data_IF_433269391203
#
_entry.id   IF_433269391203
#
_cell.length_a   1.000
_cell.length_b   1.000
_cell.length_c   1.000
_cell.angle_alpha   90.00
_cell.angle_beta   90.00
_cell.angle_gamma   90.00
#
_symmetry.space_group_name_H-M   'P 1'
#
loop_
_entity.id
_entity.type
_entity.pdbx_description
1 polymer ?
#
# COMPACT_ATOMS: atom_id res chain seq x y z
N UNK A 1 58.58 -11.82 13.61
CA UNK A 1 58.68 -13.02 13.62
C UNK A 1 57.17 -13.66 13.70
N UNK A 2 56.71 -14.37 13.28
CA UNK A 2 55.60 -15.66 13.14
C UNK A 2 54.17 -14.60 12.50
N UNK A 3 54.27 -15.56 11.35
CA UNK A 3 53.35 -15.86 10.71
C UNK A 3 52.06 -16.64 11.31
N UNK A 4 50.97 -16.62 11.17
CA UNK A 4 49.85 -17.98 10.95
C UNK A 4 48.72 -17.74 10.02
N UNK A 5 49.17 -18.36 9.10
CA UNK A 5 48.45 -19.27 8.03
C UNK A 5 47.30 -19.62 8.31
N UNK A 6 46.11 -19.78 7.66
CA UNK A 6 44.74 -20.90 8.48
C UNK A 6 44.42 -20.53 7.11
N UNK A 7 44.46 -21.86 5.92
CA UNK A 7 43.79 -21.92 4.76
C UNK A 7 42.90 -23.06 4.97
N UNK A 8 42.09 -23.24 4.83
CA UNK A 8 40.62 -24.16 4.51
C UNK A 8 40.09 -24.30 4.06
N UNK A 9 39.88 -24.59 2.64
CA UNK A 9 39.02 -25.26 1.66
C UNK A 9 38.26 -26.54 1.74
N UNK A 10 36.93 -26.00 1.97
CA UNK A 10 36.23 -27.17 1.90
C UNK A 10 35.20 -27.25 0.63
N UNK A 11 35.48 -28.41 0.19
CA UNK A 11 35.21 -29.01 -1.04
C UNK A 11 33.38 -29.69 -1.06
N UNK A 12 32.87 -29.42 -1.47
CA UNK A 12 31.83 -29.91 -1.74
C UNK A 12 31.64 -30.48 -3.07
N UNK A 13 31.35 -32.00 -2.81
CA UNK A 13 31.66 -32.90 -4.19
C UNK A 13 30.16 -33.27 -4.44
N UNK A 14 30.05 -33.11 -5.73
CA UNK A 14 28.45 -33.14 -6.84
C UNK A 14 28.85 -35.29 -6.25
N UNK A 15 27.59 -34.78 -6.51
CA UNK A 15 27.16 -36.59 -6.68
C UNK A 15 25.74 -36.52 -7.37
N UNK A 16 26.08 -36.71 -8.67
CA UNK A 16 24.75 -37.27 -9.64
C UNK A 16 23.98 -38.45 -9.13
N UNK A 17 22.77 -38.38 -9.17
CA UNK A 17 22.40 -39.80 -9.52
C UNK A 17 20.92 -39.28 -10.24
N UNK A 18 20.87 -40.01 -11.68
CA UNK A 18 19.66 -40.10 -12.50
C UNK A 18 18.15 -40.94 -12.06
N UNK A 19 16.97 -40.15 -11.89
CA UNK A 19 16.34 -40.82 -11.86
C UNK A 19 14.76 -40.04 -11.86
N UNK A 20 14.18 -40.40 -12.76
CA UNK A 20 13.33 -39.63 -13.43
C UNK A 20 11.84 -39.89 -12.60
N UNK A 21 11.38 -39.05 -11.76
CA UNK A 21 9.92 -39.45 -10.99
C UNK A 21 9.25 -38.47 -11.85
N UNK A 22 8.27 -38.86 -12.34
CA UNK A 22 6.88 -37.63 -12.52
C UNK A 22 6.33 -36.88 -11.12
N UNK A 23 6.49 -35.95 -11.28
CA UNK A 23 5.73 -34.64 -10.51
C UNK A 23 3.67 -35.09 -10.87
N UNK A 24 3.53 -35.72 -9.01
CA UNK A 24 1.95 -36.00 -9.04
C UNK A 24 1.80 -34.85 -8.33
N UNK A 25 0.73 -33.76 -8.98
CA UNK A 25 -0.20 -33.01 -8.18
C UNK A 25 -0.76 -33.15 -7.05
N UNK A 26 -0.20 -32.81 -6.06
CA UNK A 26 -1.32 -33.55 -5.14
C UNK A 26 -2.66 -32.53 -4.98
N UNK A 27 -3.64 -32.46 -5.47
CA UNK A 27 -4.84 -31.98 -5.56
C UNK A 27 -5.47 -31.69 -3.85
N UNK A 28 -5.31 -30.69 -2.84
CA UNK A 28 -6.20 -30.61 -2.19
C UNK A 28 -7.53 -30.95 -1.80
N UNK A 29 -7.70 -32.07 -1.09
CA UNK A 29 -9.22 -32.14 -0.81
C UNK A 29 -9.75 -31.33 0.23
N UNK A 30 -11.02 -30.69 0.06
CA UNK A 30 -11.21 -29.68 1.09
C UNK A 30 -11.95 -30.48 2.49
N UNK A 31 -11.31 -29.82 3.60
CA UNK A 31 -11.85 -30.32 4.81
C UNK A 31 -12.98 -29.81 5.08
N UNK A 32 -13.38 -31.25 5.23
CA UNK A 32 -14.80 -31.55 6.16
C UNK A 32 -14.67 -30.88 7.47
N UNK A 33 -15.37 -30.01 8.11
CA UNK A 33 -15.55 -29.46 9.59
C UNK A 33 -16.67 -30.53 9.97
N UNK A 34 -16.41 -31.80 10.89
CA UNK A 34 -16.40 -32.44 11.75
C UNK A 34 -17.48 -31.54 12.68
N UNK A 35 -19.13 -31.77 12.54
CA UNK A 35 -19.49 -30.57 14.08
C UNK A 35 -19.94 -31.96 14.58
N UNK A 36 -19.82 -31.65 15.63
CA UNK A 36 -19.81 -32.85 17.14
C UNK A 36 -21.32 -32.96 16.96
N UNK A 37 -21.97 -34.37 17.01
CA UNK A 37 -23.15 -35.11 16.91
C UNK A 37 -23.68 -34.84 18.74
N UNK A 38 -24.96 -34.10 18.80
CA UNK A 38 -25.80 -34.50 19.99
C UNK A 38 -25.76 -35.43 20.11
N UNK A 39 -25.37 -36.21 21.64
CA UNK A 39 -25.90 -37.70 22.39
C UNK A 39 -27.22 -37.28 22.77
N UNK A 40 -28.12 -38.17 21.97
CA UNK A 40 -29.48 -37.94 22.91
C UNK A 40 -29.51 -39.33 24.22
N UNK A 41 -29.53 -38.87 25.06
CA UNK A 41 -29.93 -39.51 26.28
C UNK A 41 -31.18 -39.84 26.89
N UNK A 42 -31.51 -41.23 26.46
CA UNK A 42 -33.07 -41.74 26.55
C UNK A 42 -33.67 -41.42 28.40
N UNK A 43 -35.10 -41.34 27.82
CA UNK A 43 -36.44 -41.31 29.35
C UNK A 43 -36.17 -42.08 30.47
N UNK A 44 -36.51 -41.51 31.02
CA UNK A 44 -37.15 -41.80 32.16
C UNK A 44 -37.85 -41.20 33.47
N UNK A 45 -39.14 -41.05 33.58
CA UNK A 45 -39.66 -40.96 34.64
C UNK A 45 -40.39 -39.27 34.94
N UNK A 46 -41.73 -39.30 34.66
CA UNK A 46 -42.88 -38.30 35.56
C UNK A 46 -42.87 -38.23 36.81
N UNK A 47 -42.68 -37.60 38.06
CA UNK A 47 -44.53 -37.18 38.11
C UNK A 47 -44.42 -35.55 38.37
N UNK A 48 -45.81 -35.48 38.40
CA UNK A 48 -46.15 -33.93 38.01
C UNK A 48 -46.27 -33.14 39.46
N UNK A 49 -46.54 -31.81 39.20
CA UNK A 49 -46.86 -30.50 40.01
C UNK A 49 -46.29 -29.69 40.34
N UNK A 50 -46.79 -28.27 39.87
CA UNK A 50 -46.50 -27.15 40.32
C UNK A 50 -47.04 -25.58 39.15
N UNK A 51 -47.80 -25.21 38.84
CA UNK A 51 -47.31 -24.11 38.00
C UNK A 51 -47.14 -23.09 39.27
N UNK A 52 -45.89 -22.12 38.77
CA UNK A 52 -45.58 -21.35 39.28
C UNK A 52 -45.82 -19.73 37.99
N UNK A 53 -46.33 -18.80 38.36
CA UNK A 53 -47.07 -17.62 38.18
C UNK A 53 -46.28 -17.20 36.87
N UNK A 54 -46.89 -16.29 35.78
CA UNK A 54 -46.60 -16.02 35.01
C UNK A 54 -45.41 -15.01 35.26
N UNK A 55 -44.16 -15.27 34.84
CA UNK A 55 -42.82 -14.33 34.27
C UNK A 55 -43.68 -12.87 33.49
N UNK A 56 -43.45 -11.66 33.97
CA UNK A 56 -43.33 -10.45 33.37
C UNK A 56 -43.13 -10.56 31.21
N UNK A 57 -43.73 -10.86 30.58
CA UNK A 57 -43.06 -10.67 28.94
C UNK A 57 -42.02 -9.24 29.04
N UNK A 58 -40.58 -9.71 28.83
CA UNK A 58 -39.80 -8.57 28.55
C UNK A 58 -40.38 -7.96 26.79
N UNK A 59 -40.35 -7.04 26.90
CA UNK A 59 -41.03 -6.15 26.13
C UNK A 59 -39.43 -5.72 25.30
N UNK A 60 -39.71 -5.40 23.71
CA UNK A 60 -38.60 -5.39 23.29
C UNK A 60 -37.56 -4.29 23.58
N UNK A 61 -36.45 -4.48 24.04
CA UNK A 61 -35.93 -3.15 24.97
C UNK A 61 -35.67 -1.88 24.50
N UNK A 62 -36.39 -1.31 25.10
CA UNK A 62 -35.66 0.41 25.22
C UNK A 62 -34.56 0.48 24.56
N UNK A 63 -33.79 1.61 24.06
CA UNK A 63 -32.28 1.61 24.32
C UNK A 63 -32.01 1.59 25.28
N UNK A 64 -30.49 1.34 25.70
CA UNK A 64 -30.16 1.66 27.00
C UNK A 64 -29.67 2.99 27.05
N UNK A 65 -29.55 4.28 28.13
CA UNK A 65 -29.71 5.50 27.76
C UNK A 65 -27.65 5.54 28.00
N UNK A 66 -27.45 6.71 27.40
CA UNK A 66 -25.87 6.65 27.22
C UNK A 66 -24.84 6.59 28.92
N UNK A 67 -23.88 5.78 28.49
CA UNK A 67 -23.37 5.38 29.22
C UNK A 67 -21.69 6.26 29.71
N UNK A 68 -21.63 7.03 31.09
CA UNK A 68 -20.50 7.95 30.94
C UNK A 68 -19.12 7.28 31.16
N UNK A 69 -18.41 7.53 30.64
CA UNK A 69 -16.99 7.00 30.83
C UNK A 69 -15.88 8.96 30.95
N UNK A 70 -15.44 9.24 31.45
CA UNK A 70 -14.36 9.83 31.74
C UNK A 70 -14.68 11.25 31.22
N UNK A 71 -15.59 11.82 31.12
CA UNK A 71 -16.64 12.65 30.54
C UNK A 71 -17.93 12.37 29.00
N UNK A 72 -17.13 11.36 28.35
CA UNK A 72 -17.48 11.04 27.12
C UNK A 72 -18.87 9.74 27.26
N UNK A 73 -19.89 10.37 26.22
CA UNK A 73 -20.94 9.29 26.24
C UNK A 73 -20.82 8.17 25.09
N UNK A 74 -21.38 7.32 25.35
CA UNK A 74 -21.17 5.95 24.73
C UNK A 74 -22.56 5.47 24.14
N UNK A 75 -23.21 4.87 23.22
CA UNK A 75 -24.26 4.06 23.15
C UNK A 75 -23.81 2.76 23.13
N UNK A 76 -24.53 1.66 23.33
CA UNK A 76 -24.54 0.13 23.31
C UNK A 76 -25.18 -0.40 21.93
N UNK A 77 -24.34 -1.00 21.08
CA UNK A 77 -25.52 -0.95 19.55
C UNK A 77 -26.00 -2.80 20.03
N UNK A 78 -27.14 -2.68 19.60
CA UNK A 78 -28.16 -3.91 19.88
C UNK A 78 -28.05 -4.67 18.78
N UNK A 79 -28.90 -5.94 18.55
CA UNK A 79 -28.92 -6.76 17.20
C UNK A 79 -29.35 -6.55 16.54
N UNK A 80 -28.96 -6.08 14.84
CA UNK A 80 -29.93 -5.89 14.27
C UNK A 80 -29.53 -4.59 13.74
N UNK A 81 -28.55 -3.54 14.47
CA UNK A 81 -28.16 -2.53 13.99
C UNK A 81 -27.67 -2.36 12.78
N UNK A 82 -28.62 -0.63 12.13
CA UNK A 82 -28.37 -1.11 11.21
C UNK A 82 -26.87 0.17 10.83
N UNK A 83 -26.36 0.39 11.29
CA UNK A 83 -25.15 1.33 11.20
C UNK A 83 -24.22 0.31 11.10
N UNK A 84 -24.44 -0.58 11.72
CA UNK A 84 -23.56 -2.32 11.53
C UNK A 84 -22.95 -2.70 10.24
N UNK A 85 -24.20 -2.78 9.83
CA UNK A 85 -24.27 -3.01 8.12
C UNK A 85 -23.80 -2.17 6.91
N UNK A 86 -23.43 -0.97 7.80
CA UNK A 86 -22.94 0.48 6.83
C UNK A 86 -21.10 0.01 6.89
N UNK A 87 -20.75 -0.38 8.37
CA UNK A 87 -19.30 -0.73 8.35
C UNK A 87 -19.07 -1.50 7.40
N UNK A 88 -19.71 -2.46 7.09
CA UNK A 88 -19.14 -4.56 6.22
C UNK A 88 -18.90 -3.05 4.75
N UNK A 89 -19.65 -2.34 4.44
CA UNK A 89 -19.86 -1.79 3.24
C UNK A 89 -19.15 -1.11 2.93
N UNK A 90 -18.63 0.05 3.44
CA UNK A 90 -17.81 0.93 3.72
C UNK A 90 -16.12 0.15 3.65
N UNK A 91 -16.14 -0.96 4.51
CA UNK A 91 -14.76 -1.98 4.20
C UNK A 91 -14.81 -2.65 3.07
N UNK A 92 -15.69 -3.00 2.16
CA UNK A 92 -15.82 -3.83 1.08
C UNK A 92 -15.98 -3.31 -0.03
N UNK A 93 -16.33 -1.99 -0.19
CA UNK A 93 -16.52 -1.14 -1.30
C UNK A 93 -15.86 0.06 -1.87
N UNK A 94 -15.23 0.18 -2.70
CA UNK A 94 -14.59 1.47 -3.24
C UNK A 94 -15.77 2.10 -3.77
N UNK A 95 -16.77 2.15 -4.29
CA UNK A 95 -17.40 2.65 -4.88
C UNK A 95 -18.91 3.49 -4.08
N UNK A 96 -18.78 2.72 -2.47
CA UNK A 96 -19.23 3.07 -0.99
C UNK A 96 -18.59 4.25 -0.70
N UNK A 97 -17.26 3.87 -0.46
CA UNK A 97 -16.78 4.99 -0.06
C UNK A 97 -16.74 6.24 -0.88
N UNK A 98 -16.33 5.96 -1.60
CA UNK A 98 -16.28 7.25 -2.61
C UNK A 98 -18.01 8.29 -3.01
N UNK A 99 -18.69 7.32 -3.23
CA UNK A 99 -20.37 7.81 -2.69
C UNK A 99 -20.52 8.30 -1.53
N UNK A 100 -20.08 8.15 -0.25
CA UNK A 100 -20.42 8.64 0.62
C UNK A 100 -19.14 9.35 1.23
N UNK A 101 -18.02 9.61 0.49
CA UNK A 101 -16.85 10.46 0.90
C UNK A 101 -16.45 9.96 2.30
N UNK A 102 -16.77 8.85 2.28
CA UNK A 102 -16.18 7.67 3.90
C UNK A 102 -15.00 7.09 3.76
N UNK A 103 -13.97 7.05 4.94
CA UNK A 103 -13.08 5.73 4.87
C UNK A 103 -13.33 4.91 6.39
N UNK A 104 -13.03 4.07 6.28
CA UNK A 104 -12.69 3.35 7.36
C UNK A 104 -10.99 2.79 8.12
N UNK A 105 -11.27 3.22 8.93
CA UNK A 105 -9.74 3.16 9.56
C UNK A 105 -9.33 2.20 10.77
N UNK A 106 -8.82 0.98 11.02
CA UNK A 106 -8.90 -0.13 11.84
C UNK A 106 -7.43 0.51 12.58
N UNK A 107 -7.93 0.08 13.98
CA UNK A 107 -6.67 0.17 15.09
C UNK A 107 -6.54 1.50 15.65
N UNK A 108 -5.67 1.20 16.87
CA UNK A 108 -5.36 2.37 17.29
C UNK A 108 -4.81 3.75 17.35
N UNK A 109 -3.41 2.79 16.44
CA UNK A 109 -2.20 3.21 15.94
C UNK A 109 -3.06 3.73 14.94
N UNK A 110 -3.25 3.65 13.87
CA UNK A 110 -3.87 4.38 12.62
C UNK A 110 -5.08 5.61 13.06
N UNK A 111 -5.88 5.41 14.06
CA UNK A 111 -6.99 6.49 14.29
C UNK A 111 -5.90 7.56 14.96
N UNK A 112 -5.04 7.23 16.03
CA UNK A 112 -4.26 8.25 16.66
C UNK A 112 -3.71 9.49 15.23
N UNK A 113 -3.40 8.65 14.53
CA UNK A 113 -2.48 9.06 13.36
C UNK A 113 -3.41 9.77 12.43
N UNK A 114 -4.33 9.28 12.18
CA UNK A 114 -5.80 10.24 11.52
C UNK A 114 -5.96 11.29 12.21
N UNK A 115 -6.23 11.09 13.54
CA UNK A 115 -6.62 12.27 14.51
C UNK A 115 -5.59 13.17 14.84
N UNK A 116 -4.30 13.17 14.96
CA UNK A 116 -2.98 14.14 14.97
C UNK A 116 -2.99 14.69 13.36
N UNK A 117 -3.14 14.57 12.44
CA UNK A 117 -3.39 14.68 11.16
C UNK A 117 -4.87 15.72 10.57
N UNK A 118 -5.38 15.79 11.83
CA UNK A 118 -6.84 16.43 11.90
C UNK A 118 -8.23 15.98 10.84
N UNK A 119 -7.46 14.63 10.64
CA UNK A 119 -8.75 14.09 9.93
C UNK A 119 -9.94 13.62 10.71
N UNK A 120 -11.34 14.03 10.30
CA UNK A 120 -12.40 14.32 10.98
C UNK A 120 -13.16 12.50 11.26
N UNK A 121 -13.12 12.43 12.32
CA UNK A 121 -13.40 10.73 13.20
C UNK A 121 -15.40 11.42 13.27
N UNK A 122 -16.10 10.61 12.63
CA UNK A 122 -17.72 10.63 12.72
C UNK A 122 -18.01 9.51 13.85
N UNK A 123 -17.50 8.42 13.59
CA UNK A 123 -18.13 7.61 15.03
C UNK A 123 -17.05 6.45 14.88
N UNK A 124 -16.96 6.32 15.87
CA UNK A 124 -16.17 5.09 16.63
C UNK A 124 -16.66 4.09 17.20
N UNK A 125 -16.68 2.39 16.55
CA UNK A 125 -16.71 1.54 17.23
C UNK A 125 -15.72 0.85 18.32
N UNK A 126 -15.76 0.63 19.09
CA UNK A 126 -15.25 -0.12 20.01
C UNK A 126 -15.60 -1.12 20.88
N UNK A 127 -14.73 -2.56 21.33
CA UNK A 127 -14.96 -3.69 22.03
C UNK A 127 -14.83 -3.35 23.77
N UNK A 128 -14.26 -2.39 23.73
CA UNK A 128 -13.73 -2.79 25.58
C UNK A 128 -13.27 -1.13 25.97
N UNK A 129 -14.25 -0.93 27.16
CA UNK A 129 -13.33 0.52 26.98
C UNK A 129 -11.94 0.77 27.47
N UNK A 130 -11.19 0.11 27.68
CA UNK A 130 -9.47 -0.20 27.82
C UNK A 130 -9.52 0.34 26.54
N UNK A 131 -9.36 -0.12 25.56
CA UNK A 131 -9.34 0.22 23.70
C UNK A 131 -9.81 2.17 24.01
N UNK A 132 -10.87 2.27 23.90
CA UNK A 132 -10.97 3.73 23.92
C UNK A 132 -9.74 4.57 24.76
N UNK A 133 -9.92 4.28 26.00
CA UNK A 133 -8.73 5.24 26.73
C UNK A 133 -7.15 5.48 25.84
N UNK A 134 -7.52 3.99 25.52
CA UNK A 134 -5.76 4.32 24.66
C UNK A 134 -5.79 5.25 23.25
N UNK A 135 -7.24 5.73 23.33
CA UNK A 135 -7.08 7.13 22.06
C UNK A 135 -6.95 8.86 22.46
N UNK A 136 -6.67 9.34 21.70
CA UNK A 136 -6.95 10.88 22.55
C UNK A 136 -8.27 11.25 22.65
N UNK A 137 -8.34 11.27 23.96
CA UNK A 137 -9.85 11.24 24.40
C UNK A 137 -10.39 12.66 24.08
N UNK A 138 -9.49 14.05 24.31
CA UNK A 138 -9.83 15.39 23.85
C UNK A 138 -10.12 15.68 22.64
N UNK A 139 -10.21 14.81 21.85
CA UNK A 139 -10.81 14.55 20.17
C UNK A 139 -11.74 13.81 19.87
N UNK A 140 -12.26 12.94 21.00
CA UNK A 140 -13.73 12.22 21.11
C UNK A 140 -15.01 12.98 21.47
N UNK A 141 -14.90 14.01 21.86
CA UNK A 141 -15.77 14.70 22.59
C UNK A 141 -16.91 14.96 21.97
N UNK A 142 -16.88 14.98 20.68
CA UNK A 142 -18.01 15.57 19.15
C UNK A 142 -18.10 14.45 18.76
N UNK A 143 -17.70 12.92 18.55
CA UNK A 143 -17.60 11.85 17.97
C UNK A 143 -18.82 10.69 18.71
N UNK A 144 -19.67 10.38 17.48
CA UNK A 144 -20.59 9.33 18.06
C UNK A 144 -19.76 7.87 18.70
N UNK A 145 -19.87 7.66 19.68
CA UNK A 145 -18.89 6.55 20.49
C UNK A 145 -19.79 5.29 20.34
N UNK A 146 -19.53 4.06 20.17
CA UNK A 146 -20.63 2.76 19.67
C UNK A 146 -20.34 1.84 20.46
N UNK A 147 -20.28 1.60 21.38
CA UNK A 147 -19.84 -0.02 22.13
C UNK A 147 -20.34 -1.18 20.88
N UNK A 148 -19.55 -2.10 20.65
CA UNK A 148 -20.30 -3.38 19.95
C UNK A 148 -19.17 -4.52 20.59
N UNK A 149 -19.77 -5.80 20.25
CA UNK A 149 -19.38 -7.03 20.93
C UNK A 149 -18.14 -7.35 20.07
N UNK A 150 -17.09 -8.00 20.26
CA UNK A 150 -15.74 -8.08 19.77
C UNK A 150 -15.68 -8.64 18.45
N UNK A 151 -16.90 -9.84 18.66
CA UNK A 151 -17.78 -10.82 17.19
C UNK A 151 -17.68 -9.88 16.18
N UNK A 152 -18.44 -8.15 16.27
CA UNK A 152 -18.73 -8.05 15.16
C UNK A 152 -17.58 -6.93 14.39
N UNK A 153 -16.58 -6.33 15.65
CA UNK A 153 -15.42 -5.89 14.82
C UNK A 153 -14.32 -7.16 14.51
N UNK A 154 -14.61 -8.31 14.79
CA UNK A 154 -13.91 -9.77 13.87
C UNK A 154 -14.21 -9.45 12.65
N UNK A 155 -15.64 -9.87 12.14
CA UNK A 155 -16.29 -9.64 11.21
C UNK A 155 -16.36 -8.76 9.99
N UNK A 156 -15.90 -7.68 10.89
CA UNK A 156 -15.58 -6.22 10.09
C UNK A 156 -13.62 -5.77 9.47
N UNK A 157 -12.99 -7.32 10.19
CA UNK A 157 -11.40 -6.81 9.87
C UNK A 157 -11.30 -7.83 9.08
N UNK A 158 -10.43 -7.81 8.48
CA UNK A 158 -9.14 -9.03 7.92
C UNK A 158 -8.23 -9.78 8.48
N UNK A 159 -8.43 -8.79 9.89
CA UNK A 159 -6.54 -9.35 10.18
C UNK A 159 -7.41 -10.60 11.42
N UNK A 160 -6.59 -10.85 11.85
CA UNK A 160 -6.20 -12.72 12.60
C UNK A 160 -7.00 -12.11 14.26
N UNK A 161 -5.83 -10.94 14.49
CA UNK A 161 -6.10 -10.45 15.97
C UNK A 161 -6.38 -8.55 15.43
N UNK A 162 -8.08 -8.19 15.52
CA UNK A 162 -8.26 -7.14 15.44
C UNK A 162 -8.12 -6.38 16.85
N UNK A 163 -7.71 -5.42 16.87
CA UNK A 163 -7.40 -4.56 17.95
C UNK A 163 -8.39 -4.24 18.82
N UNK A 164 -9.52 -3.91 18.59
CA UNK A 164 -10.92 -3.88 19.12
C UNK A 164 -11.57 -2.30 18.59
N UNK A 165 -10.83 -1.71 17.76
CA UNK A 165 -11.55 0.01 17.83
C UNK A 165 -11.56 0.39 16.19
N UNK A 166 -12.53 0.40 15.95
CA UNK A 166 -13.08 0.94 14.22
C UNK A 166 -13.58 2.41 14.18
N UNK A 167 -12.72 3.43 13.61
CA UNK A 167 -13.66 4.70 12.84
C UNK A 167 -13.76 4.87 11.72
N UNK A 168 -14.50 5.20 11.50
CA UNK A 168 -15.53 6.27 10.33
C UNK A 168 -14.66 7.18 9.77
N UNK A 169 -14.18 8.08 9.29
CA UNK A 169 -13.87 9.37 9.04
C UNK A 169 -14.43 9.53 7.55
N UNK A 170 -14.00 10.92 7.58
CA UNK A 170 -14.69 11.53 6.48
C UNK A 170 -13.60 11.45 5.42
N UNK A 171 -13.57 11.09 4.29
CA UNK A 171 -12.49 10.74 3.39
C UNK A 171 -11.34 11.93 3.29
N UNK A 172 -10.09 12.35 3.89
CA UNK A 172 -9.31 13.03 4.08
C UNK A 172 -8.79 13.78 2.50
N UNK A 173 -8.75 15.12 2.84
CA UNK A 173 -8.40 16.27 1.76
C UNK A 173 -6.66 16.39 2.11
N UNK A 174 -6.21 16.08 1.23
CA UNK A 174 -4.58 16.29 1.62
C UNK A 174 -4.53 17.79 1.79
N UNK A 175 -5.05 18.80 1.33
CA UNK A 175 -5.11 19.93 0.92
C UNK A 175 -5.17 20.68 2.48
N UNK A 176 -6.01 19.80 3.04
CA UNK A 176 -6.74 20.44 4.38
C UNK A 176 -5.84 19.29 5.96
N UNK A 177 -5.15 18.50 5.29
CA UNK A 177 -4.33 17.86 6.61
C UNK A 177 -3.17 18.39 7.20
N UNK A 178 -2.69 18.47 8.54
CA UNK A 178 -1.78 18.62 9.16
C UNK A 178 -0.78 17.95 9.41
N UNK A 179 0.23 17.93 8.12
CA UNK A 179 1.58 16.62 8.50
C UNK A 179 2.24 17.09 9.66
N UNK A 180 3.08 15.80 10.02
CA UNK A 180 4.17 16.16 11.85
C UNK A 180 4.91 16.79 10.90
N UNK A 181 5.50 18.13 11.42
CA UNK A 181 6.00 18.92 11.77
C UNK A 181 7.88 18.36 11.12
N UNK A 182 8.06 17.26 11.92
CA UNK A 182 9.21 16.63 12.30
C UNK A 182 9.45 15.79 10.93
N UNK A 183 8.12 15.04 10.52
CA UNK A 183 8.23 14.89 8.88
C UNK A 183 8.91 15.93 7.39
N UNK A 184 8.01 17.40 7.85
CA UNK A 184 8.63 18.08 7.21
C UNK A 184 9.66 18.43 6.97
N UNK A 185 10.57 18.45 8.14
CA UNK A 185 12.37 18.92 8.22
C UNK A 185 13.20 18.05 7.60
N UNK A 186 12.26 16.76 7.28
CA UNK A 186 13.03 15.36 7.31
C UNK A 186 12.71 15.29 5.69
N UNK A 187 11.83 15.78 5.27
CA UNK A 187 11.43 15.96 3.64
C UNK A 187 13.08 16.36 2.34
N UNK A 188 12.82 15.59 1.60
CA UNK A 188 13.88 15.82 0.60
C UNK A 188 12.60 16.14 -1.12
N UNK A 189 13.57 16.78 -1.90
CA UNK A 189 12.74 17.08 -2.75
C UNK A 189 12.83 15.64 -4.18
N UNK A 190 11.97 14.75 -3.24
CA UNK A 190 11.90 13.53 -3.62
C UNK A 190 10.61 12.87 -4.03
N UNK A 191 10.25 12.87 -4.97
CA UNK A 191 8.58 12.34 -5.26
C UNK A 191 8.49 10.82 -5.71
N UNK A 192 7.39 10.31 -5.60
CA UNK A 192 7.29 9.10 -6.05
C UNK A 192 5.74 9.00 -6.66
N UNK A 193 5.76 8.85 -8.34
CA UNK A 193 4.42 8.20 -8.85
C UNK A 193 4.47 6.95 -8.98
N UNK A 194 3.12 6.82 -8.71
CA UNK A 194 3.27 5.07 -8.82
C UNK A 194 1.78 5.13 -10.30
N UNK A 195 2.61 4.34 -10.64
CA UNK A 195 1.82 3.79 -12.12
C UNK A 195 1.40 2.57 -11.99
N UNK A 196 -0.45 2.72 -12.28
CA UNK A 196 -1.14 1.30 -12.75
C UNK A 196 -1.22 0.21 -11.01
N UNK A 197 -0.58 0.44 -9.83
CA UNK A 197 -0.37 -0.36 -8.78
C UNK A 197 -1.40 -0.56 -8.61
N UNK A 198 -2.26 -2.00 -8.33
CA UNK A 198 -3.16 -2.81 -8.12
C UNK A 198 -3.40 -3.34 -6.86
N UNK A 199 -2.37 -4.11 -6.55
CA UNK A 199 -1.62 -4.96 -5.03
C UNK A 199 -2.09 -3.53 -3.68
N UNK A 200 -2.94 -3.78 -3.36
CA UNK A 200 -2.84 -3.14 -2.03
C UNK A 200 -1.91 -2.92 -1.01
N UNK A 201 -1.78 -4.33 -0.89
CA UNK A 201 -0.03 -4.63 -0.40
C UNK A 201 0.93 -3.92 -0.41
N UNK A 202 1.03 -4.18 -1.76
CA UNK A 202 2.52 -3.07 -2.78
C UNK A 202 2.50 -1.73 -2.08
N UNK A 203 1.20 -1.26 -3.24
CA UNK A 203 0.97 0.34 -2.93
C UNK A 203 0.87 0.63 -1.19
N UNK A 204 0.45 -0.29 0.12
CA UNK A 204 0.83 0.05 1.40
C UNK A 204 1.77 0.23 1.51
N UNK A 205 3.05 -0.72 1.22
CA UNK A 205 4.05 -0.96 1.66
C UNK A 205 5.08 0.38 1.15
N UNK A 206 4.77 0.48 -0.71
CA UNK A 206 5.96 1.75 -1.66
C UNK A 206 5.35 2.73 -0.55
N UNK A 207 4.17 3.28 0.30
CA UNK A 207 3.64 4.50 0.56
C UNK A 207 4.92 5.06 1.65
N UNK A 208 4.54 3.27 2.79
CA UNK A 208 5.78 3.43 3.60
C UNK A 208 7.04 3.64 3.81
N UNK A 209 7.32 3.48 2.54
CA UNK A 209 8.96 3.74 2.17
C UNK A 209 8.88 5.20 1.74
N UNK A 210 8.18 5.52 1.06
CA UNK A 210 8.24 6.66 0.70
C UNK A 210 7.91 8.05 1.59
N UNK A 211 7.35 7.51 2.54
CA UNK A 211 7.27 8.65 3.91
C UNK A 211 8.57 8.33 4.78
N UNK A 212 9.19 7.20 4.71
CA UNK A 212 10.20 6.94 5.53
C UNK A 212 11.81 7.63 4.61
N UNK A 213 11.73 7.30 3.45
CA UNK A 213 12.63 7.87 2.73
C UNK A 213 12.62 9.02 2.54
N UNK A 214 11.36 9.88 3.56
CA UNK A 214 11.05 11.60 3.12
C UNK A 214 10.82 12.10 1.98
N UNK A 215 9.86 11.29 1.02
CA UNK A 215 9.37 12.03 -0.10
C UNK A 215 8.69 13.35 0.09
N UNK A 216 8.24 13.90 -0.66
CA UNK A 216 7.79 15.30 -0.37
C UNK A 216 6.23 15.02 -1.00
N UNK A 217 5.99 14.20 -1.87
CA UNK A 217 4.40 14.20 -2.16
C UNK A 217 4.06 12.86 -2.97
N UNK A 218 3.08 11.70 -2.46
CA UNK A 218 3.00 10.69 -3.70
C UNK A 218 1.86 10.96 -4.68
N UNK A 219 2.16 10.85 -5.99
CA UNK A 219 1.18 10.92 -6.99
C UNK A 219 0.63 9.81 -7.57
N UNK A 220 -0.63 9.27 -7.63
CA UNK A 220 -1.20 8.15 -8.22
C UNK A 220 -1.49 8.21 -9.41
N UNK A 221 -1.48 7.32 -10.23
CA UNK A 221 -2.38 6.99 -11.91
C UNK A 221 -3.30 6.60 -11.47
N UNK A 222 -4.64 6.90 -12.95
CA UNK A 222 -5.70 6.14 -12.39
C UNK A 222 -5.53 4.64 -12.47
N UNK A 223 -6.36 3.65 -12.20
CA UNK A 223 -5.69 2.49 -12.25
C UNK A 223 -5.34 2.08 -11.03
N UNK A 224 -4.71 2.65 -9.92
CA UNK A 224 -4.00 2.51 -9.07
C UNK A 224 -5.24 1.86 -7.89
N UNK A 225 -5.13 0.98 -6.86
CA UNK A 225 -5.89 0.65 -6.64
C UNK A 225 -6.04 1.65 -5.19
N UNK A 226 -7.66 1.88 -4.71
CA UNK A 226 -8.14 2.71 -3.70
C UNK A 226 -6.95 3.03 -2.40
N UNK A 227 -5.98 4.51 -2.58
CA UNK A 227 -5.36 4.49 -1.38
C UNK A 227 -5.78 4.19 0.02
N UNK A 228 -7.35 4.48 -0.23
CA UNK A 228 -7.81 4.76 1.20
C UNK A 228 -8.86 3.05 1.52
N UNK A 229 -8.51 2.00 1.04
CA UNK A 229 -8.92 0.48 1.38
C UNK A 229 -7.98 0.32 2.19
N UNK A 230 -8.66 -0.14 3.23
CA UNK A 230 -8.30 -0.91 4.75
C UNK A 230 -6.90 -1.66 4.89
N UNK A 231 -7.09 -2.27 3.57
CA UNK A 231 -5.71 -3.34 3.17
C UNK A 231 -4.42 -2.17 3.25
N UNK A 232 -4.64 -1.57 2.28
CA UNK A 232 -3.69 -0.40 1.88
C UNK A 232 -3.53 0.74 2.89
N UNK A 233 -4.00 1.05 3.96
CA UNK A 233 -4.22 1.49 5.04
C UNK A 233 -3.20 1.06 5.85
N UNK A 234 -3.51 -0.15 6.29
CA UNK A 234 -3.03 -1.18 7.38
C UNK A 234 -1.39 -1.52 6.68
N UNK A 235 -0.76 -1.99 5.38
CA UNK A 235 -0.05 -2.10 5.00
C UNK A 235 1.24 -0.47 4.96
N UNK A 236 0.63 0.75 4.88
CA UNK A 236 1.13 1.74 5.08
C UNK A 236 1.41 2.04 6.19
N UNK A 237 0.60 1.73 7.57
CA UNK A 237 1.17 1.32 8.71
C UNK A 237 1.16 3.53 9.16
N UNK A 238 0.39 3.96 8.44
CA UNK A 238 -0.48 5.40 9.09
C UNK A 238 0.86 6.80 7.71
N UNK A 239 1.13 5.84 6.63
CA UNK A 239 1.85 6.44 6.03
C UNK A 239 0.90 7.61 4.77
N UNK A 240 -0.56 7.45 5.44
CA UNK A 240 -1.40 8.44 4.89
C UNK A 240 -1.29 9.69 5.23
N UNK A 241 -1.05 9.58 6.94
CA UNK A 241 -1.57 10.68 7.49
C UNK A 241 0.24 11.76 7.41
N UNK A 242 1.21 11.26 6.90
CA UNK A 242 2.25 11.80 6.95
C UNK A 242 2.85 12.36 5.85
N UNK A 243 2.10 12.48 4.77
CA UNK A 243 2.80 12.56 3.21
C UNK A 243 1.43 12.86 2.36
N UNK A 244 1.56 13.78 1.93
CA UNK A 244 0.48 14.37 0.91
C UNK A 244 0.40 13.12 -0.38
N UNK A 245 -0.33 12.59 -0.59
CA UNK A 245 -0.69 11.59 -1.37
C UNK A 245 -2.20 11.61 -2.50
N UNK A 246 -1.94 12.26 -3.49
CA UNK A 246 -3.08 12.87 -4.79
C UNK A 246 -3.03 11.05 -5.27
N UNK A 247 -4.07 10.89 -5.41
CA UNK A 247 -4.86 9.61 -6.57
C UNK A 247 -5.52 10.02 -7.76
N UNK A 248 -5.72 9.34 -8.28
CA UNK A 248 -6.65 8.95 -9.45
C UNK A 248 -6.48 10.03 -10.22
N UNK A 249 -5.10 10.47 -10.50
CA UNK A 249 -4.56 11.03 -11.51
C UNK A 249 -4.53 10.63 -13.00
N UNK A 250 -4.74 11.13 -14.01
CA UNK A 250 -4.85 10.99 -15.53
C UNK A 250 -3.27 11.75 -15.67
N UNK A 251 -2.59 10.70 -16.81
CA UNK A 251 -1.33 11.22 -17.00
C UNK A 251 -1.22 12.97 -17.50
N UNK A 252 -1.52 12.94 -18.44
CA UNK A 252 -2.13 14.86 -18.33
C UNK A 252 -1.48 15.47 -17.76
N UNK A 253 -2.10 15.30 -15.98
CA UNK A 253 -2.65 15.84 -14.98
C UNK A 253 -1.00 16.08 -14.34
N UNK A 254 -0.42 15.00 -14.21
CA UNK A 254 0.67 14.65 -13.44
C UNK A 254 1.92 15.76 -13.49
N UNK A 255 2.48 16.62 -14.58
CA UNK A 255 3.29 17.45 -14.74
C UNK A 255 2.46 19.03 -14.06
N UNK A 256 1.31 19.25 -13.76
CA UNK A 256 0.83 20.25 -13.00
C UNK A 256 1.34 20.04 -11.52
N UNK A 257 1.34 19.02 -10.96
CA UNK A 257 1.69 18.74 -9.66
C UNK A 257 3.69 18.39 -9.40
N UNK A 258 4.10 18.95 -10.62
CA UNK A 258 5.98 18.53 -10.60
C UNK A 258 6.34 20.02 -10.83
N UNK A 259 7.20 20.44 -10.52
CA UNK A 259 7.95 21.75 -11.13
C UNK A 259 8.68 21.31 -12.18
N UNK A 260 8.86 22.45 -13.16
CA UNK A 260 9.36 22.45 -14.30
C UNK A 260 10.72 22.01 -14.40
N UNK A 261 11.54 22.15 -13.55
CA UNK A 261 12.70 21.46 -12.97
C UNK A 261 12.92 19.81 -12.39
N UNK A 262 11.43 19.23 -12.69
CA UNK A 262 11.66 18.12 -11.92
C UNK A 262 11.92 16.63 -13.09
N UNK A 263 13.16 16.24 -12.46
CA UNK A 263 13.03 15.46 -13.77
C UNK A 263 12.15 14.13 -13.26
N UNK A 264 12.27 13.30 -14.25
CA UNK A 264 11.36 11.78 -13.91
C UNK A 264 11.85 11.20 -14.63
N UNK A 265 11.99 10.30 -13.51
CA UNK A 265 12.98 8.38 -13.80
C UNK A 265 11.55 7.60 -13.42
N UNK A 266 12.10 6.32 -14.28
CA UNK A 266 11.18 5.35 -14.53
C UNK A 266 12.12 3.99 -13.94
N UNK A 267 11.72 3.39 -12.56
CA UNK A 267 11.96 1.70 -12.49
C UNK A 267 11.79 1.23 -13.51
N UNK A 268 12.51 0.84 -14.09
CA UNK A 268 12.60 -0.42 -15.17
C UNK A 268 13.85 -1.69 -14.96
N UNK A 269 13.25 -2.87 -14.85
CA UNK A 269 14.01 -3.98 -14.67
C UNK A 269 14.97 -4.47 -15.91
N UNK A 270 14.62 -3.60 -17.14
CA UNK A 270 15.27 -4.47 -18.38
C UNK A 270 16.36 -3.46 -18.47
N UNK A 271 17.67 -4.90 -18.45
CA UNK A 271 19.15 -3.99 -18.86
C UNK A 271 19.12 -3.55 -19.95
N UNK A 272 19.43 -2.29 -20.13
CA UNK A 272 19.63 -1.92 -21.35
C UNK A 272 21.23 -2.29 -21.91
N UNK A 273 20.48 -3.47 -22.94
CA UNK A 273 21.61 -4.11 -23.78
C UNK A 273 22.49 -2.89 -23.97
N UNK A 274 23.59 -2.54 -24.17
CA UNK A 274 24.56 -2.00 -24.81
C UNK A 274 24.82 -2.56 -26.55
N UNK A 275 23.92 -2.77 -27.29
CA UNK A 275 23.99 -3.41 -28.39
C UNK A 275 23.43 -2.39 -29.35
N UNK A 276 24.81 -1.45 -29.91
CA UNK A 276 24.57 -0.43 -30.94
C UNK A 276 24.70 -1.43 -32.46
N UNK A 277 24.06 -2.47 -32.24
CA UNK A 277 24.09 -3.14 -33.87
C UNK A 277 22.63 -3.01 -34.27
N UNK A 278 21.70 -2.34 -34.61
CA UNK A 278 20.88 -2.54 -35.81
C UNK A 278 20.92 -3.63 -36.87
N UNK A 279 20.64 -5.25 -36.38
CA UNK A 279 20.13 -5.64 -37.73
C UNK A 279 19.46 -6.10 -37.45
N UNK A 280 18.20 -6.30 -38.55
CA UNK A 280 16.86 -6.81 -38.73
C UNK A 280 16.66 -8.45 -38.08
N UNK A 281 16.14 -9.06 -37.19
CA UNK A 281 16.12 -10.57 -37.07
C UNK A 281 15.21 -11.16 -37.95
N UNK A 282 16.28 -11.95 -38.88
CA UNK A 282 15.47 -13.41 -39.25
C UNK A 282 14.41 -13.41 -38.57
N UNK A 283 13.12 -14.47 -39.25
CA UNK A 283 12.13 -15.40 -38.70
C UNK A 283 12.99 -16.08 -38.28
N UNK A 284 13.07 -16.55 -37.00
CA UNK A 284 13.33 -17.94 -36.77
C UNK A 284 13.42 -18.42 -35.08
N UNK A 285 12.03 -18.49 -34.48
CA UNK A 285 11.79 -19.36 -33.58
C UNK A 285 12.85 -19.02 -32.03
N UNK A 286 11.32 -19.06 -30.81
CA UNK A 286 11.41 -19.34 -29.61
C UNK A 286 12.18 -17.86 -29.09
N UNK A 287 11.06 -17.54 -28.21
CA UNK A 287 10.62 -17.23 -26.83
C UNK A 287 11.95 -15.96 -25.96
N UNK A 288 11.01 -14.97 -26.31
CA UNK A 288 11.32 -13.86 -25.56
C UNK A 288 9.88 -12.96 -25.57
N UNK A 289 9.11 -13.03 -23.83
CA UNK A 289 8.55 -12.45 -23.71
C UNK A 289 8.61 -10.95 -22.74
N UNK A 290 9.29 -10.19 -24.03
CA UNK A 290 9.61 -8.60 -23.50
C UNK A 290 8.29 -7.95 -23.82
N UNK A 291 7.98 -7.72 -24.33
CA UNK A 291 6.78 -6.86 -24.58
C UNK A 291 5.35 -7.01 -25.07
N UNK A 292 4.74 -7.22 -24.22
CA UNK A 292 3.08 -7.26 -24.23
C UNK A 292 2.74 -5.84 -24.90
N UNK A 293 2.25 -6.68 -26.60
CA UNK A 293 1.27 -5.56 -27.25
C UNK A 293 0.01 -5.50 -26.47
N UNK A 294 -0.53 -4.06 -26.22
CA UNK A 294 -1.64 -4.05 -25.61
C UNK A 294 -2.50 -4.52 -26.98
N UNK A 295 -3.20 -5.58 -27.02
CA UNK A 295 -4.13 -5.77 -28.11
C UNK A 295 -5.18 -5.37 -27.77
N UNK A 296 -5.55 -4.06 -28.64
CA UNK A 296 -6.86 -3.61 -28.58
C UNK A 296 -7.81 -4.43 -29.29
N UNK A 297 -8.79 -4.68 -28.99
CA UNK A 297 -10.17 -5.55 -29.52
C UNK A 297 -10.47 -4.40 -30.78
N UNK A 298 -9.92 -4.98 -31.91
CA UNK A 298 -10.74 -4.64 -32.96
C UNK A 298 -12.10 -4.36 -33.25
N UNK A 299 -12.63 -3.62 -32.74
CA UNK A 299 -14.62 -3.31 -33.64
C UNK A 299 -13.89 -3.12 -34.97
N UNK A 300 -14.31 -4.63 -36.19
CA UNK A 300 -14.59 -4.23 -37.45
C UNK A 300 -14.91 -2.63 -37.94
N UNK A 301 -14.28 -2.03 -38.37
CA UNK A 301 -14.82 -1.17 -39.07
C UNK A 301 -13.29 -0.34 -40.08
N UNK A 302 -13.13 -1.09 -41.58
CA UNK A 302 -12.45 -0.80 -42.40
C UNK A 302 -12.47 0.43 -43.10
N UNK A 303 -11.69 1.57 -42.67
CA UNK A 303 -11.24 2.40 -43.12
C UNK A 303 -9.48 2.83 -42.80
N UNK A 304 -9.29 2.48 -43.57
CA UNK A 304 -7.44 2.80 -44.64
C UNK A 304 -7.62 4.24 -44.11
N UNK A 305 -6.87 4.68 -42.60
CA UNK A 305 -6.27 5.53 -42.33
C UNK A 305 -4.37 4.94 -41.47
N UNK A 306 -3.58 5.18 -42.61
CA UNK A 306 -2.45 4.74 -42.21
C UNK A 306 -1.69 5.13 -40.67
N UNK A 307 -1.66 4.02 -39.80
CA UNK A 307 -1.46 3.96 -38.75
C UNK A 307 0.03 4.44 -38.73
N UNK A 308 0.09 5.84 -38.11
CA UNK A 308 0.96 6.65 -37.16
C UNK A 308 1.92 6.02 -36.53
N UNK A 309 2.89 4.89 -36.62
CA UNK A 309 3.50 4.35 -35.78
C UNK A 309 4.42 5.28 -34.94
N UNK A 310 3.43 5.84 -33.91
CA UNK A 310 4.55 6.80 -32.75
C UNK A 310 5.81 6.42 -32.55
N UNK A 311 7.23 6.93 -32.82
CA UNK A 311 8.61 6.78 -32.45
C UNK A 311 8.66 5.94 -30.90
N UNK A 312 8.77 4.69 -30.36
CA UNK A 312 9.23 4.42 -29.06
C UNK A 312 9.57 5.58 -28.29
N UNK A 313 9.53 5.66 -26.82
CA UNK A 313 10.19 6.65 -26.06
C UNK A 313 11.77 6.57 -26.01
N UNK A 314 12.44 7.01 -26.41
CA UNK A 314 14.35 6.65 -25.83
C UNK A 314 14.66 7.89 -25.01
N UNK A 315 14.30 6.32 -23.50
CA UNK A 315 14.82 7.19 -22.32
C UNK A 315 16.46 5.85 -22.35
N UNK A 316 16.96 6.19 -21.79
CA UNK A 316 18.61 5.57 -21.71
C UNK A 316 18.16 4.91 -20.25
N UNK A 317 18.87 3.81 -19.63
CA UNK A 317 19.18 3.00 -18.90
C UNK A 317 20.60 3.24 -17.70
N UNK A 318 20.36 3.61 -16.75
CA UNK A 318 21.14 3.90 -15.65
C UNK A 318 21.45 2.84 -14.40
N UNK A 319 21.97 2.20 -14.19
CA UNK A 319 22.31 1.54 -12.71
C UNK A 319 21.28 2.79 -11.77
N UNK A 320 20.70 1.95 -10.88
CA UNK A 320 20.44 2.74 -9.83
C UNK A 320 21.71 3.66 -8.39
N UNK A 321 22.78 2.71 -9.11
CA UNK A 321 23.53 3.49 -7.80
C UNK A 321 24.58 4.50 -8.34
N UNK A 322 24.26 5.11 -10.09
CA UNK A 322 25.08 5.69 -10.27
C UNK A 322 24.52 7.24 -10.06
N UNK A 323 25.07 8.49 -10.07
CA UNK A 323 24.69 9.70 -9.57
C UNK A 323 23.61 10.28 -11.00
N UNK A 324 22.06 10.13 -10.38
CA UNK A 324 20.72 10.44 -10.76
C UNK A 324 20.12 11.31 -10.14
N UNK A 325 19.85 11.41 -8.85
CA UNK A 325 19.16 12.39 -8.55
C UNK A 325 19.57 13.83 -8.79
N UNK A 326 18.67 14.58 -9.29
CA UNK A 326 18.83 16.31 -9.26
C UNK A 326 18.31 17.01 -8.28
N UNK A 327 17.92 18.43 -8.09
CA UNK A 327 17.37 18.97 -7.47
C UNK A 327 16.08 19.00 -7.09
N UNK A 328 15.15 18.58 -8.12
CA UNK A 328 14.06 18.14 -8.25
C UNK A 328 13.92 16.68 -8.77
N UNK A 329 13.86 15.19 -8.19
CA UNK A 329 13.27 14.19 -8.48
C UNK A 329 11.95 13.53 -8.20
N UNK A 330 11.41 13.11 -9.40
CA UNK A 330 10.34 12.38 -9.33
C UNK A 330 10.80 10.60 -9.59
N UNK A 331 10.33 9.55 -9.11
CA UNK A 331 10.59 8.41 -9.71
C UNK A 331 8.87 7.70 -9.95
N UNK A 332 9.04 7.09 -11.09
CA UNK A 332 8.19 6.42 -11.24
C UNK A 332 8.19 5.06 -11.01
N UNK A 333 6.77 4.09 -10.36
CA UNK A 333 7.23 2.63 -9.80
C UNK A 333 6.13 1.91 -10.57
N UNK A 334 5.80 1.39 -11.63
CA UNK A 334 5.18 0.13 -12.19
C UNK A 334 4.20 -0.59 -11.25
N UNK A 335 2.96 -1.22 -11.88
CA UNK A 335 2.56 -2.46 -10.98
C UNK A 335 3.60 -3.50 -11.75
N UNK A 336 3.02 -4.41 -11.21
CA UNK A 336 3.93 -5.84 -11.38
C UNK A 336 3.54 -6.81 -12.82
N UNK A 337 1.93 -6.10 -12.95
CA UNK A 337 0.96 -7.14 -14.07
C UNK A 337 1.53 -6.46 -15.51
N UNK A 338 1.50 -5.45 -15.44
CA UNK A 338 1.15 -3.80 -16.60
C UNK A 338 2.72 -3.52 -17.09
N UNK A 339 3.76 -3.63 -15.81
CA UNK A 339 4.71 -2.56 -16.00
C UNK A 339 4.72 -1.48 -16.18
N UNK A 340 5.55 -0.54 -16.59
CA UNK A 340 5.17 1.10 -16.90
C UNK A 340 4.47 1.14 -17.95
N UNK A 341 3.91 2.43 -17.60
CA UNK A 341 2.65 3.20 -18.89
C UNK A 341 3.44 3.67 -20.24
N UNK A 342 3.38 4.10 -21.27
CA UNK A 342 4.08 4.64 -22.28
C UNK A 342 4.21 5.86 -21.88
N UNK A 343 2.86 6.27 -21.56
CA UNK A 343 2.78 7.50 -20.87
C UNK A 343 4.03 8.25 -19.77
N UNK A 344 4.08 6.73 -19.03
CA UNK A 344 5.53 7.55 -17.74
C UNK A 344 6.73 7.35 -18.76
N UNK A 345 6.99 6.51 -19.71
CA UNK A 345 8.20 6.53 -20.29
C UNK A 345 8.41 8.12 -21.13
N UNK A 346 7.04 8.52 -21.96
CA UNK A 346 7.12 9.64 -22.74
C UNK A 346 7.65 11.12 -21.71
N UNK A 347 6.98 10.35 -20.30
CA UNK A 347 7.24 11.90 -19.47
C UNK A 347 8.84 12.12 -19.07
N UNK A 348 9.05 11.25 -19.05
CA UNK A 348 10.97 10.57 -18.44
C UNK A 348 11.35 11.42 -19.79
N UNK A 349 11.25 11.02 -20.93
CA UNK A 349 11.69 11.48 -21.90
C UNK A 349 11.61 13.24 -22.10
N UNK A 350 10.80 13.28 -22.04
CA UNK A 350 10.37 15.01 -22.12
C UNK A 350 11.31 15.60 -20.83
N UNK A 351 11.35 14.93 -19.82
CA UNK A 351 11.73 16.02 -18.55
C UNK A 351 13.32 15.58 -18.91
N UNK A 352 14.12 14.61 -19.22
CA UNK A 352 15.35 14.29 -19.65
C UNK A 352 15.75 13.26 -18.54
N UNK A 353 15.05 12.78 -18.11
CA UNK A 353 14.99 11.27 -17.13
C UNK A 353 15.24 10.17 -17.99
N UNK A 354 15.88 9.15 -17.17
CA UNK A 354 16.10 7.88 -17.32
C UNK A 354 15.49 6.74 -16.77
N UNK A 355 15.85 5.66 -17.41
CA UNK A 355 15.52 4.45 -16.85
C UNK A 355 16.07 3.85 -15.91
N UNK A 356 16.17 3.61 -14.38
CA UNK A 356 16.85 2.99 -13.32
C UNK A 356 16.56 1.79 -13.17
N UNK A 357 17.71 0.72 -13.56
CA UNK A 357 17.93 -0.41 -13.33
C UNK A 357 18.65 -0.63 -12.47
N UNK A 358 17.79 -2.27 -11.06
CA UNK A 358 19.07 -2.50 -9.99
C UNK A 358 19.22 -3.53 -10.72
N UNK A 359 20.84 -3.98 -10.86
CA UNK A 359 21.40 -5.14 -11.02
C UNK A 359 21.07 -6.68 -10.25
N UNK A 360 20.10 -7.37 -11.27
CA UNK A 360 20.05 -8.72 -10.41
C UNK A 360 21.16 -9.60 -11.24
N UNK A 361 21.11 -10.88 -10.26
CA UNK A 361 21.92 -12.46 -10.30
C UNK A 361 21.01 -12.95 -11.57
N UNK A 362 21.13 -13.87 -12.82
CA UNK A 362 20.74 -14.74 -13.32
C UNK A 362 19.78 -14.79 -13.39
N UNK A 363 18.89 -15.24 -13.96
CA UNK A 363 17.73 -16.23 -13.34
C UNK A 363 16.40 -15.25 -12.74
N UNK A 364 16.86 -13.67 -12.62
CA UNK A 364 15.88 -13.52 -11.70
C UNK A 364 15.26 -12.12 -12.35
N UNK A 365 14.27 -12.12 -13.00
CA UNK A 365 13.92 -11.42 -13.89
C UNK A 365 13.29 -9.83 -13.07
N UNK A 366 13.15 -9.98 -12.01
CA UNK A 366 12.57 -8.31 -11.23
C UNK A 366 12.25 -8.66 -9.85
N UNK A 367 12.36 -7.46 -9.35
CA UNK A 367 11.77 -7.37 -7.53
C UNK A 367 10.56 -7.35 -7.93
N UNK A 368 10.21 -7.17 -6.73
CA UNK A 368 8.26 -6.48 -6.32
C UNK A 368 8.31 -5.18 -5.88
N UNK A 369 7.57 -5.04 -7.17
CA UNK A 369 7.48 -3.22 -7.02
C UNK A 369 7.96 -2.37 -5.52
N UNK A 370 7.20 -3.18 -4.63
CA UNK A 370 7.71 -2.79 -2.99
C UNK A 370 8.78 -2.47 -2.86
N UNK A 371 9.75 -3.42 -2.92
CA UNK A 371 11.13 -3.74 -3.09
C UNK A 371 11.67 -2.70 -3.87
N UNK A 372 11.35 -2.87 -5.07
CA UNK A 372 12.45 -1.77 -5.79
C UNK A 372 11.56 -0.43 -6.24
N UNK A 373 10.89 -0.62 -5.43
CA UNK A 373 10.41 1.09 -4.63
C UNK A 373 11.57 1.64 -3.82
N UNK A 374 11.97 1.08 -2.44
CA UNK A 374 12.67 0.89 -1.49
C UNK A 374 13.92 1.22 -1.86
N UNK A 375 14.40 0.53 -2.63
CA UNK A 375 15.34 0.39 -3.10
C UNK A 375 15.89 1.70 -3.78
N UNK A 376 15.29 2.08 -4.59
CA UNK A 376 15.18 3.34 -5.44
C UNK A 376 15.05 4.53 -4.84
N UNK A 377 14.02 4.92 -3.56
CA UNK A 377 13.57 5.87 -2.56
C UNK A 377 14.85 5.95 -1.52
N UNK A 378 15.24 5.37 -1.24
CA UNK A 378 16.33 5.21 -0.14
C UNK A 378 17.65 5.81 -0.90
N UNK A 379 17.84 5.38 -2.14
CA UNK A 379 19.45 5.66 -2.91
C UNK A 379 19.35 7.30 -3.20
N UNK A 380 17.81 7.20 -4.08
CA UNK A 380 17.60 8.55 -4.00
C UNK A 380 17.74 9.61 -2.85
N UNK A 381 16.99 9.25 -1.85
CA UNK A 381 17.73 9.95 -0.21
C UNK A 381 19.28 10.29 -0.30
N UNK A 382 19.67 9.42 -0.17
CA UNK A 382 21.37 9.24 -0.10
C UNK A 382 22.00 9.93 -1.03
N UNK A 383 21.82 10.69 -2.33
CA UNK A 383 22.13 11.03 -3.25
C UNK A 383 21.90 12.03 -3.06
N UNK A 384 20.54 13.11 -2.36
CA UNK A 384 20.05 14.41 -2.47
C UNK A 384 20.58 14.74 -0.92
N UNK A 385 20.68 14.03 -0.25
CA UNK A 385 21.25 14.48 0.64
C UNK A 385 23.02 14.99 0.85
N UNK A 386 23.42 13.76 0.03
CA UNK A 386 25.30 14.29 -0.04
C UNK A 386 25.05 15.18 -1.17
N UNK A 387 24.67 16.11 -1.65
CA UNK A 387 24.65 17.02 -2.22
C UNK A 387 24.23 18.19 -1.83
N UNK A 388 23.36 18.25 -0.59
CA UNK A 388 23.02 19.52 0.37
C UNK A 388 24.73 19.54 1.22
N UNK A 389 25.26 18.14 2.01
CA UNK A 389 26.28 18.39 2.14
C UNK A 389 27.94 18.81 1.66
N UNK A 390 27.88 18.96 0.27
CA UNK A 390 28.78 19.33 -1.01
C UNK A 390 28.19 20.72 -0.39
N UNK A 391 27.52 21.21 -0.74
CA UNK A 391 27.00 22.67 -0.88
C UNK A 391 27.46 23.28 0.08
N UNK A 392 27.30 22.98 1.38
CA UNK A 392 27.67 23.89 2.68
C UNK A 392 28.93 23.26 3.15
N UNK A 393 29.90 22.50 2.25
CA UNK A 393 31.21 22.74 2.47
C UNK A 393 32.18 23.61 1.66
N UNK A 394 31.27 23.96 0.76
CA UNK A 394 32.08 25.47 -0.67
C UNK A 394 31.80 26.40 0.17
N UNK A 395 30.92 26.40 0.95
CA UNK A 395 30.59 28.19 1.55
C UNK A 395 31.02 28.35 2.64
N UNK A 396 32.35 27.59 3.37
CA UNK A 396 33.26 28.18 4.16
C UNK A 396 33.95 28.86 4.08
N UNK A 397 34.06 30.28 4.20
CA UNK A 397 34.96 30.77 3.54
C UNK A 397 36.66 30.57 4.35
N UNK A 398 37.91 30.34 3.63
CA UNK A 398 38.80 29.89 4.19
C UNK A 398 39.46 31.29 5.22
N UNK A 399 39.02 31.46 6.44
CA UNK A 399 39.67 31.77 7.84
C UNK A 399 40.90 31.54 8.10
N UNK A 400 41.35 31.42 7.17
CA UNK A 400 43.13 31.12 7.53
C UNK A 400 43.88 31.92 6.86
N UNK A 401 44.47 33.00 7.57
CA UNK A 401 45.67 33.92 7.58
C UNK A 401 45.57 35.50 8.31
N UNK A 402 46.11 35.31 9.41
CA UNK A 402 46.51 36.53 10.41
C UNK A 402 47.27 35.85 11.21
#
# INVERSE_FOLDING_TARGET
MAALSCSSVSRWGALLVPGSRQLRLFRRRPIELLYPQKEEAAAAGRPATEKPGSAPREQPGRPFGPSLLDGLSYEKAFPGDKRLAKVVTLAKSKKFREQHGKILVEGRRLITDALGAGALLQTLFFSTVESLRELPLEKLKHVKLIKVKFEEIKMWSDLVTPQGAIGIFVRPDHSKMKYPAIQQEHTVPLFLIGDNIRDPGNLGTILRSAVAAGCGKVLLTKGCVDVWEPKVLRAGMGAHFRIPIISNLEWEVIPNYLSSSTRVLVADPSHGGTDHSVTPPELGATGDRSWRQVEYQESDSEDEEGEFLLPLPKVGAWCYSQPWAQEQTAIVIGGETHGLSLEALLLAEKTGGQRLYIPMVPAVDSLNSAMAASVLLFEGRRQLLSMVTATNSTDRPNSSVA
#
